data_IF_931347813123
#
_entry.id   IF_931347813123
#
_cell.length_a   1.000
_cell.length_b   1.000
_cell.length_c   1.000
_cell.angle_alpha   90.00
_cell.angle_beta   90.00
_cell.angle_gamma   90.00
#
_symmetry.space_group_name_H-M   'P 1'
#
loop_
_entity.id
_entity.type
_entity.pdbx_description
1 polymer ?
#
# COMPACT_ATOMS: atom_id res chain seq x y z
N UNK A 1 29.53 -11.44 -20.59
CA UNK A 1 28.98 -10.56 -18.66
C UNK A 1 27.47 -9.97 -18.83
N UNK A 2 26.85 -10.45 -18.52
CA UNK A 2 25.59 -9.63 -17.90
C UNK A 2 25.73 -8.29 -17.11
N UNK A 3 25.28 -7.34 -18.14
CA UNK A 3 25.30 -5.94 -17.25
C UNK A 3 24.07 -5.57 -16.76
N UNK A 4 23.89 -6.03 -15.16
CA UNK A 4 22.66 -6.10 -14.95
C UNK A 4 22.98 -4.51 -13.93
N UNK A 5 22.03 -3.17 -14.23
CA UNK A 5 21.91 -2.15 -13.36
C UNK A 5 21.52 -2.22 -12.44
N UNK A 6 22.12 -1.60 -11.21
CA UNK A 6 21.76 -1.35 -9.93
C UNK A 6 20.59 -0.01 -9.91
N UNK A 7 19.55 -0.57 -9.30
CA UNK A 7 18.75 1.33 -9.01
C UNK A 7 18.97 1.77 -8.01
N UNK A 8 19.25 2.68 -8.16
CA UNK A 8 19.10 3.89 -7.22
C UNK A 8 18.23 4.45 -5.90
N UNK A 9 17.00 3.67 -6.71
CA UNK A 9 16.04 3.69 -5.66
C UNK A 9 14.88 2.88 -6.11
N UNK A 10 13.79 2.58 -4.81
CA UNK A 10 12.77 1.71 -5.16
C UNK A 10 11.78 2.42 -5.00
N UNK A 11 10.48 2.66 -5.95
CA UNK A 11 9.27 2.77 -5.52
C UNK A 11 8.61 1.92 -5.14
N UNK A 12 7.33 2.32 -4.04
CA UNK A 12 6.06 1.32 -4.14
C UNK A 12 4.35 2.09 -4.29
N UNK A 13 3.62 2.04 -4.80
CA UNK A 13 2.27 2.78 -4.71
C UNK A 13 1.46 1.64 -4.18
N UNK A 14 0.18 1.82 -3.83
CA UNK A 14 -0.81 0.92 -3.00
C UNK A 14 -1.94 1.75 -3.17
N UNK A 15 -3.04 0.75 -3.41
CA UNK A 15 -4.29 1.78 -3.42
C UNK A 15 -4.89 1.08 -2.70
N UNK A 16 -5.73 1.26 -1.58
CA UNK A 16 -6.56 0.50 -1.12
C UNK A 16 -7.86 1.17 -1.27
N UNK A 17 -9.09 -0.58 -1.38
CA UNK A 17 -10.38 0.33 -1.48
C UNK A 17 -11.01 -0.21 0.03
N UNK A 18 -11.75 1.53 0.16
CA UNK A 18 -12.07 1.00 1.29
C UNK A 18 -13.85 0.28 1.35
N UNK A 19 -15.04 0.15 2.34
CA UNK A 19 -16.00 -0.14 2.25
C UNK A 19 -16.95 0.39 1.17
N UNK A 20 -16.83 1.25 1.22
CA UNK A 20 -17.61 2.64 0.82
C UNK A 20 -17.48 2.69 -0.72
N UNK A 21 -16.33 1.90 -1.76
CA UNK A 21 -15.44 2.09 -2.34
C UNK A 21 -14.46 3.37 -2.87
N UNK A 22 -14.92 4.24 -1.75
CA UNK A 22 -13.57 5.14 -1.77
C UNK A 22 -12.04 4.50 -1.72
N UNK A 23 -10.75 5.37 -2.27
CA UNK A 23 -9.87 4.88 -2.33
C UNK A 23 -8.43 5.51 -1.62
N UNK A 24 -7.62 4.99 -0.89
CA UNK A 24 -6.95 5.75 0.19
C UNK A 24 -5.70 5.19 -1.03
N UNK A 25 -4.24 5.82 -1.11
CA UNK A 25 -3.34 5.97 -1.99
C UNK A 25 -2.27 5.96 -0.77
N UNK A 26 -0.80 5.87 -0.92
CA UNK A 26 0.17 5.72 -0.22
C UNK A 26 1.54 5.46 -1.90
N UNK A 27 2.22 6.11 -1.57
CA UNK A 27 3.20 6.38 -2.30
C UNK A 27 4.79 6.42 -1.52
N UNK A 28 5.88 5.48 -1.59
CA UNK A 28 7.22 5.65 -1.01
C UNK A 28 7.76 5.52 -1.97
N UNK A 29 8.67 6.10 -1.71
CA UNK A 29 10.58 6.15 -2.81
C UNK A 29 11.56 6.60 -1.63
N UNK A 30 12.46 5.07 -1.60
CA UNK A 30 13.26 4.71 -0.55
C UNK A 30 14.29 4.17 -1.54
N UNK A 31 15.44 4.87 -1.11
CA UNK A 31 16.87 4.56 -1.91
C UNK A 31 17.62 3.04 -1.55
N UNK A 32 18.09 2.27 -2.37
CA UNK A 32 18.60 1.48 -2.00
C UNK A 32 20.01 1.33 -1.65
N UNK A 33 19.96 1.84 -0.28
CA UNK A 33 21.47 2.01 0.49
C UNK A 33 20.70 1.62 2.19
N UNK A 34 21.46 1.19 2.78
CA UNK A 34 21.10 0.77 4.59
C UNK A 34 20.09 1.60 4.99
N UNK A 35 19.32 1.36 5.06
CA UNK A 35 18.16 2.26 6.03
C UNK A 35 17.99 1.55 7.47
N UNK A 36 18.37 3.10 8.82
CA UNK A 36 18.29 2.56 10.07
C UNK A 36 16.59 2.24 10.25
N UNK A 37 16.80 1.38 11.22
CA UNK A 37 15.62 0.07 11.65
C UNK A 37 14.49 1.14 12.22
N UNK A 38 15.07 2.25 13.12
CA UNK A 38 14.75 3.43 13.50
C UNK A 38 13.80 4.07 13.05
N UNK A 39 14.25 4.77 11.52
CA UNK A 39 13.57 5.59 10.53
C UNK A 39 12.05 5.01 10.41
N UNK A 40 10.58 6.09 10.69
CA UNK A 40 9.81 5.94 10.53
C UNK A 40 9.72 5.69 8.75
N UNK A 41 8.52 5.01 8.67
CA UNK A 41 8.66 4.79 7.14
C UNK A 41 7.60 5.64 6.41
N UNK A 42 7.03 7.01 7.14
CA UNK A 42 6.51 7.86 6.34
C UNK A 42 7.30 8.99 6.10
N UNK A 43 8.93 8.71 6.71
CA UNK A 43 9.80 9.46 5.78
C UNK A 43 10.00 9.42 4.44
N UNK A 44 9.66 8.61 4.04
CA UNK A 44 9.36 8.11 2.64
C UNK A 44 8.48 8.08 1.52
N UNK A 45 7.77 8.76 2.21
CA UNK A 45 6.30 9.04 1.66
C UNK A 45 6.47 10.53 0.42
N UNK A 46 6.17 10.37 -0.74
CA UNK A 46 6.19 11.28 -1.44
C UNK A 46 4.45 11.40 -2.65
N UNK A 47 4.83 12.25 -3.10
CA UNK A 47 3.85 12.22 -4.12
C UNK A 47 3.34 11.22 -5.12
N UNK A 48 2.50 10.81 -5.58
CA UNK A 48 2.47 9.71 -6.66
C UNK A 48 2.80 10.09 -7.68
N UNK A 49 2.52 11.67 -8.11
CA UNK A 49 3.02 12.63 -9.60
C UNK A 49 4.26 12.34 -9.42
N UNK A 50 5.18 12.48 -8.45
CA UNK A 50 6.64 12.48 -8.71
C UNK A 50 7.05 11.17 -8.80
N UNK A 51 6.60 10.14 -8.19
CA UNK A 51 7.00 8.43 -8.89
C UNK A 51 6.67 8.39 -10.76
N UNK A 52 5.49 8.98 -11.07
CA UNK A 52 5.02 8.45 -12.39
C UNK A 52 5.83 9.85 -13.04
N UNK A 53 6.59 10.95 -12.99
CA UNK A 53 7.17 11.91 -13.81
C UNK A 53 8.66 11.44 -13.67
N UNK A 54 9.38 10.99 -12.58
CA UNK A 54 10.15 10.10 -12.25
C UNK A 54 10.60 8.55 -13.27
N UNK A 55 9.49 7.69 -12.71
CA UNK A 55 9.76 6.52 -13.10
C UNK A 55 8.90 6.54 -15.10
N UNK A 56 8.48 7.48 -15.39
CA UNK A 56 7.79 7.34 -16.93
C UNK A 56 6.52 6.24 -16.91
N UNK A 57 5.65 6.29 -15.99
CA UNK A 57 4.93 5.46 -16.16
C UNK A 57 3.57 6.13 -15.69
N UNK A 58 2.47 5.72 -15.95
CA UNK A 58 1.28 6.29 -15.17
C UNK A 58 0.44 4.87 -14.41
N UNK A 59 0.16 5.51 -13.39
CA UNK A 59 0.02 4.13 -12.29
C UNK A 59 -1.68 5.11 -12.08
N UNK A 60 -2.04 6.45 -11.28
CA UNK A 60 -3.10 6.80 -10.37
C UNK A 60 -3.70 7.82 -11.46
N UNK A 61 -2.75 8.54 -12.13
CA UNK A 61 -3.64 10.08 -12.36
C UNK A 61 -4.80 9.65 -13.84
N UNK A 62 -4.64 8.19 -14.53
CA UNK A 62 -4.96 8.36 -15.96
C UNK A 62 -6.20 7.28 -15.48
N UNK A 63 -6.07 6.49 -14.17
CA UNK A 63 -6.72 5.06 -14.42
C UNK A 63 -7.94 5.47 -13.28
N UNK A 64 -7.52 6.45 -12.35
CA UNK A 64 -8.68 6.40 -10.96
C UNK A 64 -9.49 7.37 -11.15
N UNK A 65 -10.19 7.83 -10.94
CA UNK A 65 -11.95 8.44 -11.14
C UNK A 65 -11.09 9.62 -9.58
N UNK A 66 -10.83 10.70 -10.02
CA UNK A 66 -10.19 11.59 -8.72
C UNK A 66 -11.35 11.79 -7.58
N UNK A 67 -13.00 11.80 -8.08
CA UNK A 67 -13.85 11.33 -7.00
C UNK A 67 -14.01 10.77 -6.47
N UNK A 68 -13.28 9.31 -6.42
CA UNK A 68 -13.00 8.21 -6.02
C UNK A 68 -12.06 8.31 -4.98
N UNK A 69 -11.14 9.12 -4.75
CA UNK A 69 -9.60 9.42 -4.35
C UNK A 69 -10.34 9.91 -2.58
N UNK A 70 -10.04 9.09 -1.64
CA UNK A 70 -10.24 10.04 -0.32
C UNK A 70 -8.79 10.65 0.41
N UNK A 71 -8.11 9.30 0.07
CA UNK A 71 -6.61 10.24 0.76
C UNK A 71 -5.70 10.05 0.36
N UNK A 72 -4.43 10.65 0.18
CA UNK A 72 -2.99 10.34 -0.18
C UNK A 72 -2.37 10.74 0.67
N UNK A 73 -1.05 9.40 0.73
CA UNK A 73 -0.49 9.59 1.63
C UNK A 73 -0.70 10.25 3.17
N UNK A 74 -2.14 10.14 3.89
CA UNK A 74 -2.42 10.63 4.99
C UNK A 74 -2.51 9.55 6.21
N UNK A 75 -1.54 9.15 7.23
CA UNK A 75 -1.82 8.58 8.30
C UNK A 75 -2.94 7.96 8.68
N UNK A 76 -2.64 7.10 8.97
CA UNK A 76 -4.03 5.99 9.43
C UNK A 76 -4.39 6.94 11.23
N UNK A 77 -4.75 7.85 10.99
CA UNK A 77 -5.72 8.15 12.06
C UNK A 77 -6.68 7.47 13.17
N UNK A 78 -7.99 6.64 12.36
CA UNK A 78 -9.02 6.27 12.86
C UNK A 78 -9.13 4.91 12.08
N UNK A 79 -8.65 4.22 11.61
CA UNK A 79 -8.78 2.78 12.07
C UNK A 79 -8.53 2.25 12.72
N UNK A 80 -9.44 2.58 14.27
CA UNK A 80 -10.27 1.39 15.17
C UNK A 80 -10.08 0.35 14.78
N UNK A 81 -9.74 -0.30 15.55
CA UNK A 81 -9.75 -2.24 15.02
C UNK A 81 -11.39 -2.43 15.83
N UNK A 82 -12.18 -1.64 15.52
CA UNK A 82 -14.05 -2.05 16.03
C UNK A 82 -14.45 -3.28 15.44
N UNK A 83 -13.93 -3.68 14.27
CA UNK A 83 -14.09 -5.08 13.55
C UNK A 83 -13.68 -6.18 14.84
N UNK A 84 -14.02 -7.09 15.29
CA UNK A 84 -13.43 -7.79 16.03
C UNK A 84 -13.06 -8.93 14.97
N UNK A 85 -12.06 -9.81 15.85
CA UNK A 85 -11.25 -10.77 15.10
C UNK A 85 -12.35 -11.45 14.41
N UNK A 86 -12.36 -11.80 13.16
CA UNK A 86 -12.99 -13.16 12.45
C UNK A 86 -12.73 -14.51 13.63
N UNK A 87 -14.03 -14.61 13.83
CA UNK A 87 -13.83 -15.65 14.80
C UNK A 87 -13.08 -17.40 14.55
N UNK A 88 -12.36 -17.90 15.10
CA UNK A 88 -12.03 -19.45 14.64
C UNK A 88 -12.78 -20.27 14.03
N UNK A 89 -12.13 -20.25 13.14
CA UNK A 89 -13.18 -21.06 12.25
C UNK A 89 -13.73 -22.41 12.77
N UNK A 90 -14.93 -22.43 13.85
CA UNK A 90 -14.58 -23.68 14.65
C UNK A 90 -14.80 -25.27 13.39
N UNK A 91 -13.71 -25.82 13.23
CA UNK A 91 -13.46 -27.33 13.28
C UNK A 91 -15.14 -27.99 13.71
N UNK A 92 -15.70 -28.29 12.66
CA UNK A 92 -16.95 -29.40 12.96
C UNK A 92 -16.26 -30.12 12.72
N UNK A 93 -16.61 -30.65 14.09
CA UNK A 93 -16.07 -32.52 14.00
C UNK A 93 -17.31 -33.08 12.91
N UNK A 94 -16.49 -34.56 12.50
CA UNK A 94 -17.47 -35.01 11.73
C UNK A 94 -18.68 -35.47 12.31
N UNK A 95 -19.77 -35.69 11.75
CA UNK A 95 -21.23 -36.48 12.35
C UNK A 95 -20.65 -38.15 12.36
N UNK A 96 -20.56 -38.75 13.05
CA UNK A 96 -20.48 -40.28 13.26
C UNK A 96 -21.55 -40.38 12.35
N UNK A 97 -21.81 -41.42 10.78
CA UNK A 97 -22.81 -41.97 10.14
C UNK A 97 -23.14 -43.17 11.34
N UNK A 98 -24.40 -43.27 10.98
CA UNK A 98 -25.38 -43.88 11.46
C UNK A 98 -25.13 -45.53 11.06
#
# INVERSE_FOLDING_TARGET
>A
PNQVAVPTHFFKIMIGQQKDGQLDIYSYLMPNEPIDKDTPLEKFLVAPELIEQNAGFLVTTEKIQKNKIRTINQPWIDFKLDSPPPSPRQKSLPTPAA
#
